data_IF_604141831713
#
_entry.id   IF_604141831713
#
_cell.length_a   1.000
_cell.length_b   1.000
_cell.length_c   1.000
_cell.angle_alpha   90.00
_cell.angle_beta   90.00
_cell.angle_gamma   90.00
#
_symmetry.space_group_name_H-M   'P 1'
#
loop_
_entity.id
_entity.type
_entity.pdbx_description
1 polymer ?
#
# COMPACT_ATOMS: atom_id res chain seq x y z
N UNK A 1 -33.46 -61.43 -58.84
CA UNK A 1 -34.31 -62.53 -58.30
C UNK A 1 -34.11 -61.62 -56.79
N UNK A 2 -35.48 -60.73 -56.23
CA UNK A 2 -35.94 -60.88 -55.19
C UNK A 2 -34.64 -60.80 -54.05
N UNK A 3 -35.23 -59.81 -52.97
CA UNK A 3 -35.97 -59.27 -52.19
C UNK A 3 -35.60 -58.30 -50.98
N UNK A 4 -36.25 -56.94 -50.95
CA UNK A 4 -37.22 -56.68 -49.82
C UNK A 4 -36.28 -56.76 -48.53
N UNK A 5 -36.31 -55.97 -47.79
CA UNK A 5 -36.96 -55.52 -46.31
C UNK A 5 -36.40 -54.40 -45.84
N UNK A 6 -36.99 -53.52 -45.61
CA UNK A 6 -37.82 -52.89 -44.77
C UNK A 6 -37.10 -52.31 -43.50
N UNK A 7 -37.41 -51.36 -43.49
CA UNK A 7 -37.91 -50.70 -41.75
C UNK A 7 -37.49 -51.35 -40.81
N UNK A 8 -37.38 -49.82 -40.14
CA UNK A 8 -37.65 -49.36 -38.77
C UNK A 8 -37.18 -48.36 -38.27
N UNK A 9 -37.51 -47.41 -38.60
CA UNK A 9 -38.57 -46.89 -37.76
C UNK A 9 -37.64 -45.96 -36.58
N UNK A 10 -37.23 -45.06 -36.51
CA UNK A 10 -37.41 -44.01 -35.54
C UNK A 10 -37.20 -44.36 -34.27
N UNK A 11 -36.56 -43.66 -33.40
CA UNK A 11 -37.42 -42.95 -32.12
C UNK A 11 -36.15 -41.72 -31.78
N UNK A 12 -36.78 -41.03 -32.39
CA UNK A 12 -36.87 -39.39 -31.92
C UNK A 12 -36.05 -39.42 -30.34
N UNK A 13 -35.34 -38.69 -29.75
CA UNK A 13 -35.07 -39.23 -28.03
C UNK A 13 -34.91 -37.63 -28.23
N UNK A 14 -36.10 -36.76 -27.53
CA UNK A 14 -36.26 -35.85 -27.09
C UNK A 14 -35.22 -35.62 -25.43
N UNK A 15 -34.01 -35.11 -26.23
CA UNK A 15 -32.45 -35.08 -24.81
C UNK A 15 -33.20 -33.53 -24.76
N UNK A 16 -34.23 -33.44 -23.38
CA UNK A 16 -34.08 -32.38 -23.16
C UNK A 16 -32.79 -31.48 -22.77
N UNK A 17 -33.08 -30.18 -23.58
CA UNK A 17 -31.65 -29.89 -23.37
C UNK A 17 -31.69 -28.60 -22.23
N UNK A 18 -31.01 -29.21 -21.01
CA UNK A 18 -31.15 -28.62 -19.83
C UNK A 18 -29.68 -27.34 -19.73
N UNK A 19 -30.73 -26.39 -20.14
CA UNK A 19 -30.00 -24.76 -20.14
C UNK A 19 -29.77 -24.78 -18.47
N UNK A 20 -28.58 -25.51 -18.44
CA UNK A 20 -27.98 -24.60 -16.84
C UNK A 20 -27.86 -23.13 -16.55
N UNK A 21 -28.40 -22.65 -16.38
CA UNK A 21 -29.14 -20.99 -15.48
C UNK A 21 -27.32 -20.94 -14.89
N UNK A 22 -26.44 -20.54 -15.50
CA UNK A 22 -25.36 -20.19 -14.88
C UNK A 22 -26.09 -18.79 -13.87
N UNK A 23 -25.81 -18.76 -12.79
CA UNK A 23 -26.70 -17.86 -11.82
C UNK A 23 -25.08 -17.26 -11.88
N UNK A 24 -24.30 -16.07 -12.14
CA UNK A 24 -23.94 -15.24 -12.50
C UNK A 24 -24.22 -14.29 -10.95
N UNK A 25 -23.54 -15.11 -9.88
CA UNK A 25 -24.25 -13.96 -8.53
C UNK A 25 -23.14 -12.97 -8.67
N UNK A 26 -23.66 -12.37 -9.49
CA UNK A 26 -22.56 -10.60 -9.19
C UNK A 26 -22.39 -10.66 -7.34
N UNK A 27 -21.56 -10.98 -7.24
CA UNK A 27 -21.10 -10.68 -5.82
C UNK A 27 -21.25 -9.00 -5.22
N UNK A 28 -22.11 -9.10 -4.40
CA UNK A 28 -21.61 -7.20 -4.02
C UNK A 28 -20.42 -6.94 -3.90
N UNK A 29 -20.07 -6.00 -4.60
CA UNK A 29 -18.69 -5.36 -3.86
C UNK A 29 -18.92 -5.19 -2.41
N UNK A 30 -17.98 -5.65 -1.52
CA UNK A 30 -18.39 -5.33 -0.19
C UNK A 30 -17.42 -3.53 -0.60
N UNK A 31 -18.14 -2.93 0.14
CA UNK A 31 -17.35 -1.31 0.32
C UNK A 31 -15.86 -1.48 0.65
N UNK A 32 -14.86 -1.32 0.19
CA UNK A 32 -13.86 -1.70 0.25
C UNK A 32 -13.38 -1.24 2.35
N UNK A 33 -13.38 -2.60 3.03
CA UNK A 33 -12.92 -2.66 4.39
C UNK A 33 -11.43 -1.36 4.64
N UNK A 34 -12.11 -0.30 5.44
CA UNK A 34 -10.45 0.67 5.50
C UNK A 34 -9.93 -0.35 6.46
N UNK A 35 -9.68 -1.45 6.09
CA UNK A 35 -8.39 -2.27 6.97
C UNK A 35 -7.27 -2.05 6.66
N UNK A 36 -6.26 -1.40 7.71
CA UNK A 36 -5.11 -1.09 7.35
C UNK A 36 -4.22 -1.86 6.33
N UNK A 37 -4.02 -3.34 6.43
CA UNK A 37 -3.98 -4.24 5.52
C UNK A 37 -3.71 -3.82 4.23
N UNK A 38 -4.89 -2.88 3.66
CA UNK A 38 -5.13 -2.94 2.13
C UNK A 38 -4.62 -1.77 1.52
N UNK A 39 -3.56 -1.22 2.75
CA UNK A 39 -3.38 0.13 2.14
C UNK A 39 -1.58 -0.28 2.07
N UNK A 40 -1.23 -1.51 2.53
CA UNK A 40 0.05 -1.80 2.33
C UNK A 40 -0.24 -2.29 1.15
N UNK A 41 1.29 -1.88 0.26
CA UNK A 41 1.77 -1.94 -1.13
C UNK A 41 2.09 -3.53 -0.46
N UNK A 42 2.40 -4.62 -1.49
CA UNK A 42 2.65 -5.85 -1.71
C UNK A 42 3.84 -6.34 -1.45
N UNK A 43 4.69 -6.38 -0.47
CA UNK A 43 6.00 -6.91 -0.66
C UNK A 43 7.32 -5.82 -0.24
N UNK A 44 7.12 -4.59 0.22
CA UNK A 44 8.02 -4.12 0.90
C UNK A 44 7.49 -3.46 2.15
N UNK A 45 6.50 -3.30 2.75
CA UNK A 45 5.66 -3.62 4.26
C UNK A 45 5.96 -1.49 4.34
N UNK A 46 5.86 -1.06 3.02
CA UNK A 46 5.26 0.23 2.84
C UNK A 46 4.03 0.60 2.61
N UNK A 47 3.19 1.36 3.16
CA UNK A 47 2.21 2.16 2.88
C UNK A 47 1.46 2.41 1.81
N UNK A 48 0.20 2.33 0.78
CA UNK A 48 -0.21 2.35 -0.58
C UNK A 48 0.03 4.67 0.12
N UNK A 49 0.43 5.49 -1.10
CA UNK A 49 1.18 6.78 -1.07
C UNK A 49 -0.64 7.15 -1.01
N UNK A 50 -1.95 6.67 -1.66
CA UNK A 50 -3.49 7.02 -1.68
C UNK A 50 -3.70 7.07 -0.29
N UNK A 51 -3.13 6.30 0.68
CA UNK A 51 -3.80 6.30 2.26
C UNK A 51 -3.28 7.14 3.21
N UNK A 52 -2.01 8.54 2.63
CA UNK A 52 -1.30 9.26 3.23
C UNK A 52 -2.58 10.60 3.67
N UNK A 53 -2.51 11.33 4.23
CA UNK A 53 -3.23 12.50 4.71
C UNK A 53 -2.85 13.48 3.63
N UNK A 54 -1.55 14.01 3.38
CA UNK A 54 -1.39 15.35 2.34
C UNK A 54 -1.08 14.42 1.16
N UNK A 55 -2.01 15.10 0.33
CA UNK A 55 -2.11 15.07 -1.16
C UNK A 55 -0.33 14.78 -1.56
N UNK A 56 0.12 14.16 -2.22
CA UNK A 56 1.65 14.34 -3.42
C UNK A 56 2.35 14.39 -1.73
N UNK A 57 1.98 14.09 -0.57
CA UNK A 57 3.66 14.23 0.55
C UNK A 57 3.57 15.67 1.33
N UNK A 58 4.43 15.93 2.02
CA UNK A 58 4.66 17.36 2.91
C UNK A 58 6.17 17.59 2.64
N UNK A 59 6.64 18.75 2.52
CA UNK A 59 8.30 19.27 2.32
C UNK A 59 8.64 19.26 3.77
N UNK A 60 9.18 18.88 3.87
CA UNK A 60 10.72 18.54 5.53
C UNK A 60 11.96 19.55 5.19
N UNK A 61 12.04 19.98 6.26
CA UNK A 61 13.90 20.35 6.13
C UNK A 61 14.63 18.73 6.47
N UNK A 62 15.54 18.94 5.76
CA UNK A 62 16.62 17.62 5.50
C UNK A 62 17.17 17.35 6.57
N UNK A 63 17.49 18.53 7.57
CA UNK A 63 18.32 18.68 8.66
C UNK A 63 17.88 18.09 9.76
N UNK A 64 16.68 18.22 9.56
CA UNK A 64 15.75 17.70 10.84
C UNK A 64 15.61 16.37 10.62
N UNK A 65 15.41 15.07 9.01
CA UNK A 65 15.29 13.90 9.37
C UNK A 65 16.98 13.15 9.49
N UNK A 66 17.96 14.15 9.29
CA UNK A 66 19.13 14.21 10.12
C UNK A 66 19.30 13.85 11.27
N UNK A 67 18.61 15.02 12.15
CA UNK A 67 18.50 14.54 13.64
C UNK A 67 17.90 13.34 13.94
N UNK A 68 16.94 12.87 13.43
CA UNK A 68 16.18 11.35 13.81
C UNK A 68 17.18 10.54 14.42
N UNK A 69 17.35 9.86 15.71
CA UNK A 69 18.50 8.68 16.05
C UNK A 69 17.73 7.84 16.88
N UNK A 70 18.23 6.28 17.06
CA UNK A 70 17.91 5.33 17.67
C UNK A 70 17.82 6.06 19.03
N UNK A 71 16.97 5.36 20.06
CA UNK A 71 16.58 6.31 21.51
C UNK A 71 15.91 7.14 21.55
N UNK A 72 15.58 7.69 20.80
CA UNK A 72 14.47 8.79 20.93
C UNK A 72 13.05 8.27 21.12
N UNK A 73 12.05 9.17 21.90
CA UNK A 73 11.09 8.87 22.01
C UNK A 73 9.62 9.43 20.89
N UNK A 74 8.73 9.28 21.19
CA UNK A 74 8.36 9.67 19.89
C UNK A 74 7.69 11.18 19.63
N UNK A 75 8.05 11.87 20.66
CA UNK A 75 7.83 13.15 21.28
C UNK A 75 8.98 14.12 20.48
N UNK A 76 10.01 13.69 20.73
CA UNK A 76 11.19 13.96 20.13
C UNK A 76 11.35 13.73 18.30
N UNK A 77 11.08 12.89 18.23
CA UNK A 77 10.64 12.13 16.78
C UNK A 77 9.67 13.28 15.97
N UNK A 78 8.23 13.83 16.43
CA UNK A 78 7.55 14.69 16.38
C UNK A 78 7.73 16.27 16.40
N UNK A 79 8.76 16.13 16.78
CA UNK A 79 8.97 18.05 16.90
C UNK A 79 10.54 17.42 16.04
N UNK A 80 10.78 17.32 15.51
CA UNK A 80 11.56 17.14 14.01
C UNK A 80 10.71 16.94 12.96
N UNK A 81 10.46 16.13 13.24
CA UNK A 81 9.56 15.75 11.65
C UNK A 81 8.04 15.97 11.41
N UNK A 82 7.56 16.60 12.74
CA UNK A 82 5.71 16.21 12.96
C UNK A 82 5.31 15.08 12.79
N UNK A 83 3.80 15.30 13.07
CA UNK A 83 3.35 14.08 13.39
C UNK A 83 3.15 12.91 12.04
N UNK A 84 3.07 11.46 12.01
CA UNK A 84 2.93 10.66 10.63
C UNK A 84 1.92 10.83 10.13
N UNK A 85 1.93 10.36 8.79
CA UNK A 85 1.02 10.97 7.46
C UNK A 85 0.18 9.90 7.67
N UNK A 86 -0.15 8.63 8.05
CA UNK A 86 -1.01 7.68 8.10
C UNK A 86 -1.24 7.52 9.24
N UNK A 87 -3.11 6.66 9.46
CA UNK A 87 -3.46 6.64 10.20
C UNK A 87 -2.89 5.27 11.44
N UNK A 88 -2.79 6.21 12.67
CA UNK A 88 -2.12 5.45 13.44
C UNK A 88 -3.60 4.14 14.22
N UNK A 89 -2.92 2.78 14.73
CA UNK A 89 -3.57 2.43 15.66
C UNK A 89 -4.09 2.52 16.57
N UNK A 90 -5.01 2.05 17.71
CA UNK A 90 -5.15 2.63 18.91
C UNK A 90 -4.36 2.18 19.80
N UNK A 91 -3.68 1.50 19.74
CA UNK A 91 -2.89 1.03 21.06
C UNK A 91 -1.44 0.25 20.39
N UNK A 92 -0.36 0.47 21.27
CA UNK A 92 1.08 -0.06 20.71
C UNK A 92 1.76 0.31 19.56
N UNK A 93 1.28 1.36 18.91
CA UNK A 93 1.81 1.41 17.69
C UNK A 93 3.38 1.73 17.20
N UNK A 94 4.05 0.80 16.85
CA UNK A 94 5.32 0.81 17.10
C UNK A 94 5.99 1.38 15.80
N UNK A 95 5.14 1.86 14.25
CA UNK A 95 5.73 2.14 13.21
C UNK A 95 4.59 3.13 13.01
N UNK A 96 5.81 4.62 12.26
CA UNK A 96 5.14 5.28 11.45
C UNK A 96 5.88 5.70 10.52
N UNK A 97 4.46 6.10 9.66
CA UNK A 97 4.83 6.38 7.74
C UNK A 97 5.13 7.44 7.92
N UNK A 98 5.55 8.23 6.87
CA UNK A 98 5.72 9.28 6.76
C UNK A 98 5.97 9.37 4.61
N UNK A 99 5.05 10.69 3.85
CA UNK A 99 5.65 10.86 2.94
C UNK A 99 6.36 12.13 2.69
N UNK A 100 7.70 12.04 2.51
CA UNK A 100 8.16 13.24 2.22
C UNK A 100 8.27 13.92 0.44
N UNK A 101 8.33 14.98 0.51
CA UNK A 101 9.07 15.78 -0.75
C UNK A 101 10.37 16.29 -0.73
N UNK A 102 11.43 15.87 -1.30
CA UNK A 102 12.51 16.70 -0.91
C UNK A 102 13.24 16.94 -2.12
N UNK A 103 14.04 18.06 -1.81
CA UNK A 103 14.33 19.06 -3.25
C UNK A 103 15.58 17.99 -3.84
N UNK A 104 16.02 18.16 -5.08
CA UNK A 104 16.91 17.30 -5.88
C UNK A 104 17.82 18.56 -5.97
N UNK A 105 17.91 19.29 -5.46
CA UNK A 105 18.78 20.46 -5.48
C UNK A 105 18.99 21.20 -7.12
N UNK A 106 17.98 21.13 -7.64
CA UNK A 106 17.82 21.80 -9.25
C UNK A 106 16.50 22.27 -9.43
N UNK A 107 16.65 23.74 -8.59
CA UNK A 107 15.30 24.80 -8.57
C UNK A 107 14.35 24.16 -7.51
N UNK A 108 13.24 24.08 -8.09
CA UNK A 108 12.30 23.73 -7.34
C UNK A 108 11.70 22.33 -7.72
N UNK A 109 12.66 21.58 -8.81
CA UNK A 109 11.97 19.85 -8.45
C UNK A 109 12.43 19.10 -7.01
N UNK A 110 11.47 18.28 -6.98
CA UNK A 110 11.73 17.85 -5.66
C UNK A 110 10.86 16.02 -6.61
N UNK A 111 11.80 15.18 -5.02
CA UNK A 111 11.09 13.82 -5.52
C UNK A 111 9.91 13.85 -4.05
N UNK A 112 9.38 12.41 -4.49
CA UNK A 112 8.31 12.08 -3.11
C UNK A 112 8.66 10.94 -2.85
N UNK A 113 9.41 10.90 -1.43
CA UNK A 113 9.78 9.44 -0.73
C UNK A 113 8.78 9.11 0.21
N UNK A 114 8.97 7.61 0.31
CA UNK A 114 8.55 6.90 1.75
C UNK A 114 9.25 6.96 2.94
N UNK A 115 9.35 7.40 3.84
CA UNK A 115 10.37 7.13 5.17
C UNK A 115 9.29 6.50 6.31
N UNK A 116 10.23 5.39 6.97
CA UNK A 116 9.17 4.76 8.32
C UNK A 116 10.34 5.09 9.32
N UNK A 117 9.37 5.13 10.29
CA UNK A 117 10.18 4.94 11.96
C UNK A 117 9.60 3.69 12.51
N UNK A 118 10.84 2.62 13.10
CA UNK A 118 10.18 2.04 14.03
C UNK A 118 10.63 2.12 15.43
N UNK A 119 9.46 1.81 16.02
CA UNK A 119 10.05 1.95 17.92
C UNK A 119 9.56 0.25 18.24
N UNK A 120 10.69 0.34 19.55
CA UNK A 120 10.66 -1.00 20.26
C UNK A 120 9.65 -1.06 21.25
N UNK A 121 9.95 -2.05 22.29
CA UNK A 121 8.56 -2.15 23.00
C UNK A 121 8.21 -1.02 24.44
N UNK A 122 9.56 -0.11 24.71
CA UNK A 122 9.59 0.66 25.29
C UNK A 122 9.06 2.43 24.62
N UNK A 123 8.55 2.14 23.15
CA UNK A 123 8.40 3.08 22.48
C UNK A 123 9.60 4.19 22.05
N UNK A 124 10.77 3.65 22.43
CA UNK A 124 12.07 4.33 21.67
C UNK A 124 12.16 4.21 20.37
N UNK A 125 12.44 4.90 19.73
CA UNK A 125 13.38 4.40 18.12
C UNK A 125 14.41 3.78 18.09
N UNK A 126 13.85 2.67 17.70
CA UNK A 126 15.07 1.59 17.23
C UNK A 126 15.51 1.72 15.43
N UNK A 127 14.89 1.88 14.72
CA UNK A 127 15.61 2.10 13.43
C UNK A 127 14.06 2.81 12.78
N UNK A 128 14.77 3.14 11.56
CA UNK A 128 14.42 3.90 10.43
C UNK A 128 14.70 3.47 9.28
N UNK A 129 13.86 3.63 8.05
CA UNK A 129 14.35 3.12 6.64
C UNK A 129 13.61 3.88 5.35
N UNK A 130 13.74 4.34 4.35
CA UNK A 130 13.89 4.50 3.00
C UNK A 130 12.98 3.74 2.21
N UNK A 131 12.44 3.82 1.38
CA UNK A 131 11.47 3.00 0.47
C UNK A 131 12.19 2.85 -1.10
N UNK A 132 12.82 4.53 -1.13
CA UNK A 132 13.93 4.35 -2.29
C UNK A 132 15.44 4.69 -1.84
N UNK A 133 16.07 3.80 -2.27
CA UNK A 133 17.65 4.15 -1.72
C UNK A 133 18.24 5.93 -2.25
N UNK A 134 17.45 6.49 -3.24
CA UNK A 134 17.87 7.43 -3.76
C UNK A 134 17.86 8.62 -2.86
N UNK A 135 16.24 8.45 -1.96
CA UNK A 135 16.01 9.13 -1.11
C UNK A 135 17.16 10.14 -0.09
N UNK A 136 17.95 8.95 1.18
CA UNK A 136 19.00 9.28 1.80
C UNK A 136 19.96 10.08 0.67
N UNK A 137 20.17 10.36 -0.02
CA UNK A 137 21.23 10.74 -0.86
C UNK A 137 21.15 11.92 -1.09
N UNK A 138 19.66 12.82 -0.84
CA UNK A 138 18.86 13.70 -1.03
C UNK A 138 18.85 15.16 0.37
N UNK A 139 19.47 14.37 1.46
CA UNK A 139 19.49 14.82 2.93
C UNK A 139 21.41 15.42 3.14
N UNK A 140 22.01 15.64 1.89
CA UNK A 140 23.30 16.20 2.26
C UNK A 140 22.64 17.47 3.10
N UNK A 141 23.83 17.60 3.82
CA UNK A 141 23.74 19.33 4.97
C UNK A 141 24.45 20.13 3.78
N UNK A 142 23.53 21.21 3.71
CA UNK A 142 24.08 21.94 2.94
C UNK A 142 25.27 22.64 3.60
N UNK A 143 26.68 22.35 2.59
CA UNK A 143 27.70 23.11 3.57
C UNK A 143 27.53 24.66 3.51
N UNK A 144 27.64 25.21 4.10
CA UNK A 144 27.89 26.85 4.12
C UNK A 144 29.05 27.46 4.02
#
# INVERSE_FOLDING_TARGET
MKKLSKNMMTKAALGAASVAAVLVLAGCASPPNNDRTELREAGDGFPALAGNWYDGGKFVDPENILRIRESQTKDQVRQLIGNPHYAEGFFGVREWNYVFNLYTGNGNEYITCQYQVHYDNDMALESTRWRDAQCPALLVPIEV
#
